data_IF_122914466308
#
_entry.id   IF_122914466308
#
_cell.length_a   1.000
_cell.length_b   1.000
_cell.length_c   1.000
_cell.angle_alpha   90.00
_cell.angle_beta   90.00
_cell.angle_gamma   90.00
#
_symmetry.space_group_name_H-M   'P 1'
#
loop_
_entity.id
_entity.type
_entity.pdbx_description
1 polymer ?
#
# COMPACT_ATOMS: atom_id res chain seq x y z
N UNK A 1 -6.26 -26.41 12.13
CA UNK A 1 -6.69 -27.64 11.70
C UNK A 1 -5.36 -28.12 10.97
N UNK A 2 -4.72 -29.27 11.32
CA UNK A 2 -3.63 -30.03 10.39
C UNK A 2 -4.27 -30.80 9.07
N UNK A 3 -3.96 -30.47 8.04
CA UNK A 3 -3.83 -30.60 6.60
C UNK A 3 -3.51 -32.11 6.84
N UNK A 4 -4.33 -33.36 6.56
CA UNK A 4 -3.98 -34.48 6.59
C UNK A 4 -2.75 -35.14 5.23
N UNK A 5 -1.58 -34.79 4.96
CA UNK A 5 -1.42 -34.87 3.65
C UNK A 5 -1.20 -36.22 3.15
N UNK A 6 -1.74 -37.17 3.80
CA UNK A 6 -1.75 -38.33 3.48
C UNK A 6 -2.46 -38.96 2.68
N UNK A 7 -3.63 -38.24 3.01
CA UNK A 7 -5.46 -39.19 1.81
C UNK A 7 -5.24 -37.78 0.59
N UNK A 8 -4.01 -36.79 0.44
CA UNK A 8 -3.49 -36.36 -0.69
C UNK A 8 -2.91 -37.61 -1.33
N UNK A 9 -2.04 -37.99 -1.04
CA UNK A 9 -0.72 -39.13 -1.60
C UNK A 9 -1.58 -39.90 -3.01
N UNK A 10 -2.52 -40.59 -2.49
CA UNK A 10 -3.12 -41.34 -3.46
C UNK A 10 -3.94 -40.85 -4.82
N UNK A 11 -4.21 -40.08 -4.77
CA UNK A 11 -4.60 -39.51 -5.69
C UNK A 11 -4.07 -38.02 -6.98
N UNK A 12 -2.27 -38.84 -6.97
CA UNK A 12 -1.95 -37.46 -7.27
C UNK A 12 -2.16 -37.67 -9.17
N UNK A 13 -2.99 -37.92 -9.63
CA UNK A 13 -3.27 -37.66 -11.34
C UNK A 13 -4.56 -37.01 -11.30
N UNK A 14 -5.20 -37.16 -10.96
CA UNK A 14 -7.09 -36.30 -11.01
C UNK A 14 -6.47 -35.11 -10.02
N UNK A 15 -5.72 -34.74 -9.32
CA UNK A 15 -5.49 -33.13 -9.05
C UNK A 15 -4.70 -32.17 -9.72
N UNK A 16 -4.12 -32.82 -10.68
CA UNK A 16 -3.63 -32.09 -11.73
C UNK A 16 -4.27 -31.67 -12.68
N UNK A 17 -5.30 -32.53 -12.69
CA UNK A 17 -6.75 -31.91 -13.50
C UNK A 17 -7.72 -31.07 -12.97
N UNK A 18 -7.58 -30.71 -12.06
CA UNK A 18 -8.31 -29.61 -11.77
C UNK A 18 -8.19 -28.16 -11.59
N UNK A 19 -8.41 -27.51 -12.34
CA UNK A 19 -8.07 -26.36 -12.75
C UNK A 19 -9.02 -25.19 -13.27
N UNK A 20 -9.22 -23.88 -13.18
CA UNK A 20 -9.99 -23.16 -13.71
C UNK A 20 -11.11 -23.29 -12.99
N UNK A 21 -12.49 -23.42 -14.23
CA UNK A 21 -14.00 -23.90 -13.59
C UNK A 21 -14.32 -24.68 -12.88
N UNK A 22 -13.42 -25.83 -12.38
CA UNK A 22 -13.76 -26.69 -11.33
C UNK A 22 -13.67 -26.38 -9.72
N UNK A 23 -12.88 -25.30 -9.95
CA UNK A 23 -12.12 -24.61 -8.54
C UNK A 23 -13.60 -23.83 -8.26
N UNK A 24 -13.62 -23.28 -9.22
CA UNK A 24 -14.95 -22.72 -8.87
C UNK A 24 -16.60 -23.20 -8.03
N UNK A 25 -16.26 -24.68 -9.32
CA UNK A 25 -18.00 -25.55 -8.31
C UNK A 25 -16.90 -25.94 -7.41
N UNK A 26 -15.47 -26.25 -6.73
CA UNK A 26 -15.66 -27.00 -5.55
C UNK A 26 -16.14 -25.79 -4.21
N UNK A 27 -15.30 -24.19 -4.84
CA UNK A 27 -16.23 -23.36 -3.39
C UNK A 27 -17.77 -23.52 -3.93
N UNK A 28 -18.38 -23.80 -4.99
CA UNK A 28 -19.51 -22.78 -4.92
C UNK A 28 -20.85 -24.04 -3.78
N UNK A 29 -19.80 -25.13 -3.85
CA UNK A 29 -20.47 -27.02 -3.35
C UNK A 29 -19.82 -26.59 -2.14
N UNK A 30 -18.99 -26.23 -1.72
CA UNK A 30 -18.50 -25.68 -0.10
C UNK A 30 -19.50 -25.61 0.35
N UNK A 31 -19.79 -24.63 -0.05
CA UNK A 31 -20.43 -23.35 1.03
C UNK A 31 -22.06 -23.64 0.93
N UNK A 32 -22.32 -24.66 0.52
CA UNK A 32 -24.16 -25.43 0.71
C UNK A 32 -24.62 -26.54 -0.40
N UNK A 33 -23.75 -26.84 -1.26
CA UNK A 33 -24.26 -28.18 -2.19
C UNK A 33 -25.36 -26.96 -3.40
N UNK A 34 -26.21 -27.89 -3.93
CA UNK A 34 -27.23 -27.35 -4.63
C UNK A 34 -27.45 -28.29 -5.87
N UNK A 35 -28.50 -27.89 -6.42
CA UNK A 35 -29.16 -28.74 -7.68
C UNK A 35 -27.73 -27.97 -8.82
N UNK A 36 -28.27 -28.68 -10.12
CA UNK A 36 -27.54 -28.20 -11.11
C UNK A 36 -27.94 -26.79 -11.96
N UNK A 37 -29.20 -27.06 -11.42
CA UNK A 37 -29.50 -25.79 -12.19
C UNK A 37 -29.27 -24.46 -11.49
N UNK A 38 -29.73 -24.27 -10.31
CA UNK A 38 -29.13 -23.01 -9.42
C UNK A 38 -27.51 -22.77 -9.34
N UNK A 39 -26.45 -23.97 -9.53
CA UNK A 39 -25.20 -23.85 -9.68
C UNK A 39 -24.72 -23.27 -11.36
N UNK A 40 -25.87 -23.52 -12.17
CA UNK A 40 -25.46 -22.91 -13.73
C UNK A 40 -26.32 -21.71 -13.50
N UNK A 41 -27.04 -21.00 -12.88
CA UNK A 41 -27.36 -19.94 -12.85
C UNK A 41 -26.77 -18.89 -11.96
N UNK A 42 -25.89 -19.21 -10.70
CA UNK A 42 -24.96 -18.98 -10.13
C UNK A 42 -23.87 -18.69 -10.59
N UNK A 43 -23.49 -19.22 -11.80
CA UNK A 43 -21.65 -18.99 -12.12
C UNK A 43 -22.35 -18.64 -13.53
N UNK A 44 -23.64 -18.02 -14.14
CA UNK A 44 -23.67 -17.71 -15.60
C UNK A 44 -23.08 -18.82 -16.61
N UNK A 45 -23.04 -19.86 -16.49
CA UNK A 45 -23.32 -21.26 -17.04
C UNK A 45 -24.43 -22.27 -17.89
N UNK A 46 -24.15 -22.48 -19.18
CA UNK A 46 -25.48 -23.42 -19.00
C UNK A 46 -25.22 -24.67 -18.34
N UNK A 47 -26.49 -25.30 -18.16
CA UNK A 47 -26.86 -26.36 -17.23
C UNK A 47 -25.85 -27.73 -17.98
N UNK A 48 -26.07 -27.83 -19.17
CA UNK A 48 -25.09 -28.75 -20.04
C UNK A 48 -23.58 -28.60 -19.65
N UNK A 49 -22.85 -27.68 -19.42
CA UNK A 49 -21.45 -26.86 -19.44
C UNK A 49 -21.29 -27.58 -17.36
N UNK A 50 -22.33 -26.75 -16.44
CA UNK A 50 -21.85 -26.99 -15.09
C UNK A 50 -21.98 -28.87 -15.03
N UNK A 51 -23.36 -29.69 -15.53
CA UNK A 51 -23.25 -31.28 -15.63
C UNK A 51 -21.86 -31.58 -15.90
N UNK A 52 -21.64 -31.13 -16.88
CA UNK A 52 -19.88 -32.08 -17.78
C UNK A 52 -19.19 -31.80 -16.23
N UNK A 53 -19.18 -30.66 -15.79
CA UNK A 53 -18.03 -30.52 -14.54
C UNK A 53 -18.61 -31.62 -13.51
N UNK A 54 -19.42 -31.73 -12.79
CA UNK A 54 -20.10 -32.18 -12.37
C UNK A 54 -19.85 -33.59 -11.95
N UNK A 55 -20.32 -34.27 -13.19
CA UNK A 55 -19.76 -35.42 -13.64
C UNK A 55 -18.31 -36.03 -13.84
N UNK A 56 -17.32 -34.81 -14.10
CA UNK A 56 -15.59 -35.14 -14.03
C UNK A 56 -15.68 -35.29 -12.34
N UNK A 57 -16.06 -34.00 -11.46
CA UNK A 57 -15.54 -34.10 -10.28
C UNK A 57 -16.08 -35.12 -9.70
N UNK A 58 -17.13 -35.93 -9.80
CA UNK A 58 -17.74 -37.19 -9.16
C UNK A 58 -16.71 -38.42 -9.97
N UNK A 59 -16.13 -38.89 -11.22
CA UNK A 59 -14.82 -39.31 -11.16
C UNK A 59 -13.63 -39.28 -10.56
N UNK A 60 -13.65 -37.97 -10.20
CA UNK A 60 -12.54 -37.70 -9.34
C UNK A 60 -12.86 -37.81 -7.76
N UNK A 61 -13.91 -38.46 -7.81
CA UNK A 61 -14.01 -38.47 -6.29
C UNK A 61 -14.49 -37.24 -5.33
N UNK A 62 -14.41 -35.88 -5.72
CA UNK A 62 -14.55 -34.56 -4.82
C UNK A 62 -15.85 -34.22 -4.98
N UNK A 63 -16.87 -34.89 -5.53
CA UNK A 63 -18.07 -34.45 -5.36
C UNK A 63 -19.15 -35.96 -5.24
N UNK A 64 -20.24 -35.99 -4.97
CA UNK A 64 -21.10 -36.85 -4.95
C UNK A 64 -22.51 -36.22 -5.46
N UNK A 65 -23.45 -37.09 -5.96
CA UNK A 65 -24.96 -36.37 -6.03
C UNK A 65 -25.99 -37.26 -5.54
N UNK A 66 -26.98 -36.81 -4.87
CA UNK A 66 -28.08 -37.37 -3.84
C UNK A 66 -29.28 -37.03 -4.36
N UNK A 67 -29.83 -37.52 -5.59
CA UNK A 67 -31.09 -37.02 -5.76
C UNK A 67 -30.94 -36.18 -6.70
N UNK A 68 -31.41 -34.94 -7.02
CA UNK A 68 -31.02 -33.58 -7.63
C UNK A 68 -29.18 -32.81 -6.56
N UNK A 69 -29.48 -33.35 -6.04
CA UNK A 69 -28.69 -32.31 -5.28
C UNK A 69 -27.24 -32.84 -5.54
N UNK A 70 -26.12 -31.82 -5.40
CA UNK A 70 -24.22 -31.86 -5.70
C UNK A 70 -24.01 -32.01 -4.18
N UNK A 71 -22.94 -32.65 -3.85
CA UNK A 71 -22.31 -31.73 -2.66
C UNK A 71 -20.76 -32.50 -2.81
N UNK A 72 -19.46 -31.74 -2.10
CA UNK A 72 -18.45 -32.51 -1.83
C UNK A 72 -18.63 -33.31 -0.80
N UNK A 73 -17.55 -34.66 -1.65
CA UNK A 73 -17.16 -35.58 -1.01
C UNK A 73 -16.34 -35.31 0.76
N UNK A 74 -15.68 -35.91 1.68
CA UNK A 74 -14.87 -35.52 2.67
C UNK A 74 -13.31 -35.18 1.54
N UNK A 75 -12.95 -36.16 0.72
CA UNK A 75 -11.74 -35.44 -0.25
C UNK A 75 -12.07 -34.07 -0.80
N UNK A 76 -12.79 -34.10 -1.74
CA UNK A 76 -13.53 -32.56 -1.87
C UNK A 76 -13.51 -31.70 -1.06
N UNK A 77 -13.72 -31.73 0.05
CA UNK A 77 -13.43 -30.52 1.54
C UNK A 77 -11.95 -30.16 1.56
N UNK A 78 -11.42 -31.47 2.25
CA UNK A 78 -10.09 -31.63 2.14
C UNK A 78 -9.23 -30.21 1.39
N UNK A 79 -9.45 -31.00 -0.24
CA UNK A 79 -8.95 -30.46 -1.49
C UNK A 79 -9.01 -28.76 -1.18
N UNK A 80 -10.15 -28.49 -0.88
CA UNK A 80 -10.38 -27.22 -0.61
C UNK A 80 -10.09 -26.40 0.27
N UNK A 81 -9.17 -27.34 1.67
CA UNK A 81 -9.18 -26.60 2.57
C UNK A 81 -7.37 -26.29 2.35
N UNK A 82 -6.88 -27.51 1.60
CA UNK A 82 -5.48 -27.36 0.80
C UNK A 82 -5.41 -26.61 -0.35
N UNK A 83 -6.26 -25.98 -1.55
CA UNK A 83 -6.24 -25.09 -2.09
C UNK A 83 -5.98 -23.44 -1.11
N UNK A 84 -6.99 -23.34 0.21
CA UNK A 84 -7.14 -21.92 0.44
C UNK A 84 -5.22 -21.82 1.06
N UNK A 85 -5.30 -22.86 1.47
CA UNK A 85 -3.71 -22.76 2.06
C UNK A 85 -2.65 -22.15 1.10
N UNK A 86 -2.83 -22.98 0.16
CA UNK A 86 -1.99 -22.44 -0.89
C UNK A 86 -1.73 -21.53 -1.23
N UNK A 87 -2.95 -20.90 -1.54
CA UNK A 87 -3.29 -19.64 -2.35
C UNK A 87 -2.80 -18.10 -0.97
N UNK A 88 -3.40 -18.63 0.04
CA UNK A 88 -2.82 -17.63 1.30
C UNK A 88 -1.20 -17.76 1.21
N UNK A 89 -0.82 -19.19 1.18
CA UNK A 89 0.90 -19.03 1.32
C UNK A 89 1.57 -18.25 0.27
N UNK A 90 1.05 -17.89 -1.18
CA UNK A 90 1.53 -17.58 -2.23
C UNK A 90 1.16 -16.21 -2.18
N UNK A 91 0.18 -15.38 -2.00
CA UNK A 91 -0.12 -13.94 -1.70
C UNK A 91 1.10 -13.92 -0.31
N UNK A 92 1.34 -14.35 0.43
CA UNK A 92 2.40 -14.27 1.89
C UNK A 92 3.94 -14.15 0.81
N UNK A 93 4.53 -15.39 0.23
CA UNK A 93 5.24 -15.11 -0.73
C UNK A 93 5.54 -14.24 -1.80
N UNK A 94 4.61 -13.55 -2.13
CA UNK A 94 4.45 -12.36 -2.93
C UNK A 94 5.13 -11.02 -1.79
N UNK A 95 3.48 -10.76 -0.98
CA UNK A 95 4.35 -9.83 0.08
C UNK A 95 5.85 -9.65 0.43
N UNK A 96 6.14 -10.76 0.84
CA UNK A 96 7.88 -10.78 0.73
C UNK A 96 8.30 -10.60 0.08
N UNK A 97 8.19 -11.10 -1.34
CA UNK A 97 9.21 -10.73 -2.57
C UNK A 97 8.73 -8.91 -2.38
N UNK A 98 7.84 -8.65 -2.75
CA UNK A 98 7.47 -6.89 -2.43
C UNK A 98 8.29 -6.33 -1.54
N UNK A 99 8.32 -6.32 -0.81
CA UNK A 99 8.98 -5.90 0.67
C UNK A 99 10.62 -6.01 0.50
N UNK A 100 10.76 -6.95 -0.06
CA UNK A 100 12.42 -7.52 -0.35
C UNK A 100 12.87 -6.52 -1.75
N UNK A 101 12.24 -6.23 -2.68
CA UNK A 101 12.48 -5.50 -3.42
C UNK A 101 12.20 -4.05 -3.54
N UNK A 102 11.11 -3.37 -2.51
CA UNK A 102 11.16 -2.03 -1.76
C UNK A 102 12.24 -1.78 -1.40
N UNK A 103 13.11 -2.73 -0.50
CA UNK A 103 13.57 -2.19 0.36
C UNK A 103 15.51 -2.54 -0.41
N UNK A 104 15.62 -3.07 -1.26
CA UNK A 104 16.83 -3.03 -2.25
C UNK A 104 16.25 -1.72 -3.10
N UNK A 105 15.48 -1.31 -3.52
CA UNK A 105 15.39 0.12 -4.09
C UNK A 105 15.75 1.30 -3.33
N UNK A 106 15.39 0.88 -1.64
CA UNK A 106 15.62 2.55 -0.76
C UNK A 106 17.39 1.81 -0.54
N UNK A 107 17.73 1.33 -0.58
CA UNK A 107 19.30 0.82 -0.18
C UNK A 107 19.92 1.42 -1.70
N UNK A 108 19.64 1.40 -2.98
CA UNK A 108 20.30 2.21 -3.78
C UNK A 108 19.88 3.60 -4.05
N UNK A 109 19.07 4.03 -3.84
CA UNK A 109 18.51 5.42 -3.36
C UNK A 109 19.09 5.99 -2.38
N UNK A 110 19.33 5.45 -1.39
CA UNK A 110 19.90 5.72 -0.42
C UNK A 110 21.55 6.27 -0.70
N UNK A 111 22.26 5.39 -1.56
CA UNK A 111 23.69 5.48 -2.65
C UNK A 111 23.90 6.10 -3.43
N UNK A 112 23.02 7.55 -4.25
CA UNK A 112 23.05 8.11 -4.96
C UNK A 112 23.25 9.45 -4.02
N UNK A 113 24.54 10.40 -4.21
CA UNK A 113 24.69 11.27 -3.62
C UNK A 113 23.72 12.28 -4.56
N UNK A 114 23.06 12.85 -3.00
CA UNK A 114 21.78 13.81 -3.11
C UNK A 114 22.88 14.81 -4.42
N UNK A 115 22.28 14.96 -5.45
CA UNK A 115 22.91 16.76 -6.39
C UNK A 115 22.41 17.68 -5.45
N UNK A 116 22.57 18.19 -4.79
CA UNK A 116 22.70 19.80 -4.35
C UNK A 116 21.68 20.86 -5.11
N UNK A 117 21.30 20.75 -4.98
CA UNK A 117 19.80 21.71 -5.76
C UNK A 117 20.43 23.10 -5.10
N UNK A 118 21.55 23.58 -5.33
CA UNK A 118 21.71 25.25 -4.82
C UNK A 118 20.40 25.84 -5.65
N UNK A 119 19.72 26.11 -4.78
CA UNK A 119 18.45 27.22 -5.24
C UNK A 119 19.30 28.57 -4.23
N UNK A 120 19.58 29.50 -5.50
CA UNK A 120 19.81 30.87 -4.63
C UNK A 120 18.34 31.48 -4.01
N UNK A 121 18.27 31.24 -3.26
CA UNK A 121 16.87 31.22 -2.44
C UNK A 121 17.17 33.27 -1.80
N UNK A 122 18.09 33.56 -1.62
CA UNK A 122 18.36 35.17 -1.13
C UNK A 122 18.06 36.08 -1.93
N UNK A 123 17.59 35.25 -3.32
CA UNK A 123 17.34 36.42 -4.59
C UNK A 123 15.16 36.56 -4.41
N UNK A 124 15.19 35.44 -4.13
CA UNK A 124 13.50 35.27 -4.26
C UNK A 124 13.30 36.13 -3.16
N UNK A 125 13.82 35.71 -1.68
CA UNK A 125 13.47 36.66 -0.23
C UNK A 125 13.69 37.99 -0.65
N UNK A 126 14.60 38.81 -1.28
CA UNK A 126 14.69 39.66 -1.40
C UNK A 126 13.43 40.76 -1.82
N UNK A 127 12.81 40.17 -3.19
CA UNK A 127 11.39 40.56 -3.78
C UNK A 127 10.08 39.70 -3.30
N UNK A 128 10.18 39.39 -1.71
CA UNK A 128 9.20 38.68 -1.63
C UNK A 128 8.04 39.54 -0.28
N UNK A 129 7.00 39.71 -0.41
CA UNK A 129 6.55 41.01 0.79
C UNK A 129 6.58 40.56 1.80
N UNK A 130 7.34 38.94 2.06
CA UNK A 130 7.03 38.49 3.59
C UNK A 130 8.22 39.45 4.48
N UNK A 131 7.71 39.17 6.27
CA UNK A 131 8.32 40.12 7.14
C UNK A 131 9.18 39.61 7.63
N UNK A 132 10.46 39.67 8.41
CA UNK A 132 11.43 39.41 8.29
C UNK A 132 11.81 37.96 8.93
N UNK A 133 11.26 37.83 9.87
CA UNK A 133 11.07 36.14 10.57
C UNK A 133 10.61 35.43 9.67
N UNK A 134 9.50 35.83 8.51
CA UNK A 134 8.70 34.71 7.57
C UNK A 134 10.07 34.27 6.87
N UNK A 135 10.69 35.13 6.46
CA UNK A 135 12.00 35.48 5.45
C UNK A 135 12.36 34.24 6.25
N UNK A 136 13.26 34.44 7.31
CA UNK A 136 14.46 33.69 7.89
C UNK A 136 13.58 31.74 8.52
N UNK A 137 12.63 31.79 8.65
CA UNK A 137 11.64 30.58 8.64
C UNK A 137 11.44 29.98 7.67
N UNK A 138 11.50 30.87 6.01
CA UNK A 138 11.85 30.12 4.80
C UNK A 138 13.40 29.62 4.48
N UNK A 139 13.99 30.45 4.86
CA UNK A 139 15.59 30.40 4.35
C UNK A 139 16.24 29.30 5.63
N UNK A 140 15.50 28.71 6.82
CA UNK A 140 16.24 28.01 7.51
C UNK A 140 15.44 26.71 6.52
N UNK A 141 14.04 26.51 6.35
CA UNK A 141 13.80 25.50 5.78
C UNK A 141 14.48 24.92 4.59
N UNK A 142 14.57 25.62 3.67
CA UNK A 142 15.11 25.55 2.35
C UNK A 142 16.42 25.26 2.22
N UNK A 143 17.04 26.33 3.35
CA UNK A 143 18.51 25.34 3.77
C UNK A 143 18.76 23.89 3.76
N UNK A 144 17.97 23.71 4.73
CA UNK A 144 18.09 22.43 4.87
C UNK A 144 17.37 21.52 4.17
N UNK A 145 16.36 21.46 3.53
CA UNK A 145 16.02 21.01 2.11
C UNK A 145 17.34 20.61 1.22
N UNK A 146 18.25 21.74 1.05
CA UNK A 146 19.45 21.72 0.16
C UNK A 146 20.26 21.00 0.60
N UNK A 147 20.94 20.71 2.00
CA UNK A 147 21.88 20.22 2.87
C UNK A 147 21.60 18.57 2.84
N UNK A 148 20.07 18.32 2.91
CA UNK A 148 19.51 17.49 3.53
C UNK A 148 18.89 16.12 2.32
N UNK A 149 17.94 16.85 1.69
CA UNK A 149 17.00 17.19 1.02
C UNK A 149 15.30 16.67 1.22
N UNK A 150 15.79 16.47 2.72
CA UNK A 150 14.49 16.83 2.91
C UNK A 150 13.81 17.80 3.30
N UNK A 151 12.08 17.89 2.28
CA UNK A 151 11.52 19.26 2.70
C UNK A 151 11.05 20.18 4.49
N UNK A 152 11.45 19.15 5.12
CA UNK A 152 10.91 19.42 6.49
C UNK A 152 11.88 19.59 7.75
N UNK A 153 11.91 20.02 8.89
CA UNK A 153 12.76 19.88 9.79
C UNK A 153 11.52 19.28 10.96
N UNK A 154 12.05 18.93 11.81
CA UNK A 154 11.48 18.44 13.18
C UNK A 154 12.05 19.20 14.15
N UNK A 155 11.10 20.11 14.89
CA UNK A 155 11.49 20.69 16.16
C UNK A 155 10.30 20.20 17.42
N UNK A 156 10.97 20.16 18.56
CA UNK A 156 10.12 19.77 19.84
C UNK A 156 9.08 20.56 19.99
N UNK A 157 9.42 22.23 20.15
CA UNK A 157 8.19 22.92 19.77
C UNK A 157 8.62 24.39 19.54
N UNK A 158 7.48 25.22 19.69
CA UNK A 158 7.90 26.53 19.22
C UNK A 158 9.41 27.36 20.02
N UNK A 159 9.96 26.95 21.28
CA UNK A 159 11.35 27.00 21.77
C UNK A 159 12.14 26.93 20.92
N UNK A 160 11.99 25.94 20.37
CA UNK A 160 13.31 25.50 20.10
C UNK A 160 13.41 25.76 18.57
N UNK A 161 12.49 25.97 17.88
CA UNK A 161 12.22 26.66 16.34
C UNK A 161 12.83 28.29 17.02
N UNK A 162 12.26 29.19 17.69
CA UNK A 162 12.93 29.92 17.92
C UNK A 162 14.44 30.10 18.20
N UNK A 163 15.05 29.80 18.99
CA UNK A 163 16.22 29.30 19.13
C UNK A 163 17.01 29.34 17.50
N UNK A 164 16.36 28.50 16.43
CA UNK A 164 17.51 27.94 15.36
C UNK A 164 17.25 29.42 14.55
N UNK A 165 15.93 30.07 14.93
CA UNK A 165 15.59 31.84 14.52
C UNK A 165 16.22 32.74 14.77
N UNK A 166 16.71 32.65 16.01
CA UNK A 166 17.29 33.80 16.88
C UNK A 166 16.04 35.01 16.94
N UNK A 167 14.72 34.45 17.16
CA UNK A 167 13.53 35.30 17.03
C UNK A 167 12.63 34.76 18.11
N UNK A 168 11.91 35.78 18.42
CA UNK A 168 10.86 36.05 19.71
C UNK A 168 10.00 34.77 19.55
N UNK A 169 9.55 33.88 20.31
CA UNK A 169 8.35 32.48 20.28
C UNK A 169 7.20 33.49 19.71
N UNK A 170 6.39 34.44 20.25
CA UNK A 170 5.34 35.03 19.35
C UNK A 170 5.03 35.07 17.94
N UNK A 171 6.16 36.02 17.99
CA UNK A 171 6.75 36.43 16.55
C UNK A 171 6.90 35.19 15.57
N UNK A 172 7.54 33.80 15.99
CA UNK A 172 7.89 32.82 15.30
C UNK A 172 6.54 31.87 15.10
N UNK A 173 5.89 32.16 16.06
CA UNK A 173 4.17 31.70 15.91
C UNK A 173 3.24 32.26 14.55
N UNK A 174 3.38 33.51 14.63
CA UNK A 174 2.60 34.81 13.57
C UNK A 174 3.02 34.55 12.24
N UNK A 175 4.14 34.17 11.83
CA UNK A 175 5.15 33.72 10.91
C UNK A 175 4.31 32.57 10.46
N UNK A 176 4.25 31.59 10.85
CA UNK A 176 4.20 30.58 10.69
C UNK A 176 3.12 30.28 10.50
N UNK A 177 1.51 31.05 10.76
CA UNK A 177 0.37 31.09 10.68
C UNK A 177 0.28 31.66 9.07
N UNK A 178 1.03 32.96 8.81
CA UNK A 178 0.99 33.57 7.74
C UNK A 178 1.69 33.10 6.59
N UNK A 179 2.70 32.12 6.83
CA UNK A 179 3.02 31.38 5.86
C UNK A 179 2.32 30.02 5.50
N UNK A 180 1.81 29.44 6.47
CA UNK A 180 0.58 28.54 5.67
C UNK A 180 -0.15 29.62 5.36
N UNK A 181 -1.19 30.07 5.59
CA UNK A 181 -1.84 31.09 5.04
C UNK A 181 -1.49 31.34 3.16
N UNK A 182 -0.56 31.58 3.61
CA UNK A 182 0.00 32.03 1.87
C UNK A 182 0.93 30.63 1.19
N UNK A 183 0.02 29.44 1.99
CA UNK A 183 0.18 28.49 1.09
C UNK A 183 2.27 27.89 0.52
N UNK A 184 3.26 28.52 1.46
CA UNK A 184 4.13 28.19 1.16
C UNK A 184 5.05 27.10 2.24
N UNK A 185 4.27 27.28 3.59
CA UNK A 185 4.64 25.63 4.11
C UNK A 185 3.68 24.98 4.68
N UNK A 186 3.52 23.95 5.22
CA UNK A 186 2.65 23.04 6.41
C UNK A 186 3.18 22.90 7.58
N UNK A 187 2.17 22.83 8.13
CA UNK A 187 2.39 22.72 10.10
C UNK A 187 2.03 21.16 10.13
N UNK A 188 2.46 20.61 11.39
CA UNK A 188 1.85 18.96 11.66
C UNK A 188 2.68 19.13 12.91
N UNK A 189 1.23 18.98 13.74
CA UNK A 189 1.85 18.68 15.21
C UNK A 189 1.67 17.21 15.59
N UNK A 190 2.36 16.26 15.89
CA UNK A 190 2.47 15.30 16.58
C UNK A 190 2.19 14.42 17.69
N UNK A 191 0.65 14.42 18.10
CA UNK A 191 0.88 14.55 19.83
C UNK A 191 1.07 13.28 20.19
N UNK A 192 1.54 12.40 19.57
CA UNK A 192 2.07 10.78 19.87
C UNK A 192 3.83 10.82 19.81
N UNK A 193 4.08 11.74 19.20
CA UNK A 193 6.00 11.78 19.41
C UNK A 193 6.33 13.45 20.02
N UNK A 194 5.34 13.86 20.17
CA UNK A 194 6.44 15.17 21.15
C UNK A 194 6.58 16.44 19.77
N UNK A 195 5.88 16.26 19.14
CA UNK A 195 7.25 17.03 18.02
C UNK A 195 6.11 17.85 17.07
N UNK A 196 6.70 18.95 16.12
CA UNK A 196 6.27 19.86 15.31
C UNK A 196 7.30 19.51 14.04
N UNK A 197 5.95 19.19 12.85
CA UNK A 197 7.24 18.64 11.21
C UNK A 197 6.34 19.63 10.62
N UNK A 198 7.94 20.82 10.53
CA UNK A 198 7.48 21.93 9.68
C UNK A 198 7.97 22.30 8.32
N UNK A 199 7.57 22.23 7.47
CA UNK A 199 8.13 22.01 5.83
C UNK A 199 7.13 22.74 5.15
N UNK A 200 7.81 22.88 3.88
CA UNK A 200 7.95 23.67 2.66
C UNK A 200 6.81 22.92 1.87
N UNK A 201 6.34 23.35 0.83
CA UNK A 201 4.93 22.62 0.01
C UNK A 201 5.71 22.91 -0.98
N UNK A 202 5.37 21.30 -1.83
CA UNK A 202 5.76 21.45 -2.80
C UNK A 202 5.71 21.59 -4.32
N UNK A 203 4.28 22.52 -3.94
CA UNK A 203 3.62 23.51 -4.72
C UNK A 203 4.60 24.92 -5.06
N UNK A 204 5.35 25.64 -3.67
CA UNK A 204 6.13 26.49 -3.85
C UNK A 204 7.22 26.06 -4.46
N UNK A 205 8.17 25.14 -3.78
CA UNK A 205 9.03 24.33 -4.16
C UNK A 205 9.44 24.46 -6.05
N UNK A 206 8.18 23.99 -6.63
CA UNK A 206 8.16 23.96 -8.08
C UNK A 206 7.92 25.57 -8.94
N UNK A 207 7.30 26.39 -7.97
CA UNK A 207 7.44 27.92 -8.38
C UNK A 207 8.95 28.55 -8.27
N UNK A 208 9.70 28.08 -7.09
CA UNK A 208 11.11 28.58 -7.24
C UNK A 208 11.42 28.02 -7.86
N UNK A 209 11.82 26.85 -8.29
CA UNK A 209 12.57 25.85 -9.75
C UNK A 209 12.21 26.41 -10.51
N UNK A 210 10.85 27.13 -11.31
CA UNK A 210 10.51 27.60 -12.57
C UNK A 210 11.55 28.99 -12.57
N UNK A 211 11.25 29.61 -11.07
CA UNK A 211 12.05 31.22 -11.51
C UNK A 211 12.70 31.08 -12.30
N UNK A 212 14.08 30.20 -11.63
CA UNK A 212 15.36 30.14 -11.47
C UNK A 212 15.84 29.93 -12.94
N UNK A 213 14.97 29.10 -13.72
CA UNK A 213 14.93 28.53 -14.73
C UNK A 213 14.67 29.00 -16.13
N UNK A 214 13.70 30.70 -15.94
CA UNK A 214 13.03 31.49 -16.93
C UNK A 214 14.34 32.74 -16.91
#
# INVERSE_FOLDING_TARGET
MAVNYALLSTTSTALGRVRGFTITLLYMLYYGGGRCCDLAERCGKSQNYVWRYLKNMERYGLALKNGDFWFLTDSGVEFVKYLDVVYNNIIDYRKKVERKSKEDRKKVESKQPKTTKQIPISFWLKNSGLENVEKEVVEVLLRHYNETGSKFILVKDQFELSEKLKANPSEVLEALKNLRQDNIIYLYRSDIQGYWKIGVKTSFLKILENRINS
#
